data_IF_808164472300
#
_entry.id   IF_808164472300
#
_cell.length_a   1.000
_cell.length_b   1.000
_cell.length_c   1.000
_cell.angle_alpha   90.00
_cell.angle_beta   90.00
_cell.angle_gamma   90.00
#
_symmetry.space_group_name_H-M   'P 1'
#
loop_
_entity.id
_entity.type
_entity.pdbx_description
1 polymer ?
#
# COMPACT_ATOMS: atom_id res chain seq x y z
N UNK A 1 -17.45 13.62 19.11
CA UNK A 1 -17.04 14.67 18.20
C UNK A 1 -18.07 15.06 17.61
N UNK A 2 -18.83 15.89 17.49
CA UNK A 2 -20.12 16.28 16.58
C UNK A 2 -19.81 16.56 15.67
N UNK A 3 -19.62 16.72 14.21
CA UNK A 3 -19.79 17.28 13.05
C UNK A 3 -20.39 18.38 12.94
N UNK A 4 -20.33 19.79 13.05
CA UNK A 4 -20.79 21.18 12.90
C UNK A 4 -21.61 20.92 11.03
N UNK A 5 -21.39 20.02 10.70
CA UNK A 5 -22.31 20.33 9.47
C UNK A 5 -24.10 19.75 9.11
N UNK A 6 -24.82 21.16 9.05
CA UNK A 6 -26.15 20.57 8.98
C UNK A 6 -26.65 20.08 8.14
N UNK A 7 -26.10 19.32 7.08
CA UNK A 7 -26.23 18.44 6.01
C UNK A 7 -25.70 17.11 6.51
N UNK A 8 -25.37 16.68 7.19
CA UNK A 8 -24.64 15.22 7.52
C UNK A 8 -25.06 15.46 9.59
N UNK A 9 -26.36 15.42 9.23
CA UNK A 9 -27.11 15.16 10.43
C UNK A 9 -27.48 13.65 10.31
N UNK A 10 -26.39 12.90 10.22
CA UNK A 10 -26.87 11.04 10.74
C UNK A 10 -27.04 11.17 12.43
N UNK A 11 -28.27 10.44 12.57
CA UNK A 11 -28.79 10.65 13.75
C UNK A 11 -27.76 9.20 14.55
N UNK A 12 -26.23 9.95 15.05
CA UNK A 12 -25.57 9.50 16.03
C UNK A 12 -26.38 8.39 17.33
N UNK A 13 -27.48 7.43 16.77
CA UNK A 13 -27.97 6.76 17.44
C UNK A 13 -26.87 5.70 17.88
N UNK A 14 -26.57 5.30 18.90
CA UNK A 14 -25.33 4.32 19.23
C UNK A 14 -26.11 2.99 18.73
N UNK A 15 -25.57 2.52 17.21
CA UNK A 15 -26.23 1.75 16.72
C UNK A 15 -24.96 0.39 17.90
N UNK A 16 -25.90 -0.54 18.99
CA UNK A 16 -25.20 -1.46 19.38
C UNK A 16 -24.49 -2.54 18.02
N UNK A 17 -23.22 -2.82 18.28
CA UNK A 17 -22.44 -3.75 17.05
C UNK A 17 -22.89 -4.82 17.19
N UNK A 18 -23.85 -5.47 16.54
CA UNK A 18 -24.53 -6.80 15.92
C UNK A 18 -23.49 -7.30 16.45
N UNK A 19 -24.53 -8.37 17.35
CA UNK A 19 -23.32 -9.45 17.75
C UNK A 19 -23.37 -10.62 16.66
N UNK A 20 -22.34 -11.06 16.68
CA UNK A 20 -22.04 -11.90 15.60
C UNK A 20 -20.75 -10.90 14.47
N UNK A 21 -20.08 -9.75 15.01
CA UNK A 21 -19.20 -9.59 14.27
C UNK A 21 -18.19 -10.51 14.45
N UNK A 22 -17.44 -10.80 13.28
CA UNK A 22 -16.30 -11.61 12.70
C UNK A 22 -14.75 -11.76 13.90
N UNK A 23 -15.34 -10.76 15.47
CA UNK A 23 -13.97 -11.39 16.22
C UNK A 23 -14.76 -12.15 17.07
N UNK A 24 -15.78 -12.63 17.43
CA UNK A 24 -15.49 -13.67 18.19
C UNK A 24 -15.14 -15.26 18.15
N UNK A 25 -14.14 -15.14 17.19
CA UNK A 25 -12.80 -15.91 17.33
C UNK A 25 -11.95 -15.64 18.61
N UNK A 26 -12.18 -15.88 19.83
CA UNK A 26 -11.76 -15.98 21.17
C UNK A 26 -9.99 -15.75 21.40
N UNK A 27 -9.51 -16.28 20.34
CA UNK A 27 -7.88 -16.42 20.02
C UNK A 27 -7.30 -15.03 19.47
N UNK A 28 -8.03 -13.61 18.93
CA UNK A 28 -7.26 -12.68 18.63
C UNK A 28 -6.93 -11.51 19.44
N UNK A 29 -7.86 -11.80 20.74
CA UNK A 29 -7.53 -10.82 21.59
C UNK A 29 -6.33 -11.40 22.80
N UNK A 30 -6.41 -12.79 22.83
CA UNK A 30 -5.71 -13.77 23.95
C UNK A 30 -3.86 -13.53 23.79
N UNK A 31 -3.68 -13.49 22.37
CA UNK A 31 -1.87 -13.50 21.73
C UNK A 31 -1.59 -12.08 21.55
N UNK A 32 -2.23 -11.10 21.74
CA UNK A 32 -1.82 -9.60 21.37
C UNK A 32 -1.07 -9.37 21.91
N UNK A 33 -0.03 -8.55 21.55
CA UNK A 33 1.11 -7.23 21.86
C UNK A 33 0.56 -6.23 22.89
N UNK A 34 -1.15 -5.80 22.40
CA UNK A 34 -1.74 -4.84 22.81
C UNK A 34 -2.44 -5.36 23.84
N UNK A 35 -3.13 -5.03 24.61
CA UNK A 35 -4.17 -4.86 25.74
C UNK A 35 -5.85 -4.66 25.16
N UNK A 36 -6.14 -6.03 25.80
CA UNK A 36 -7.38 -6.41 25.30
C UNK A 36 -8.32 -5.62 25.35
N UNK A 37 -8.48 -4.64 25.99
CA UNK A 37 -9.22 -3.46 26.24
C UNK A 37 -9.40 -1.99 25.55
N UNK A 38 -7.65 -1.97 24.97
CA UNK A 38 -7.43 -1.25 23.66
C UNK A 38 -8.14 -1.70 22.54
N UNK A 39 -7.92 -2.90 22.11
CA UNK A 39 -8.11 -3.47 21.25
C UNK A 39 -9.64 -3.72 20.71
N UNK A 40 -10.28 -4.06 21.90
CA UNK A 40 -11.72 -3.93 21.51
C UNK A 40 -12.34 -2.28 21.56
N UNK A 41 -11.78 -1.27 22.19
CA UNK A 41 -12.48 -0.12 22.23
C UNK A 41 -12.01 0.54 20.42
N UNK A 42 -10.93 0.08 19.97
CA UNK A 42 -10.38 0.45 18.40
C UNK A 42 -11.39 -0.18 17.77
N UNK A 43 -11.97 -1.56 17.95
CA UNK A 43 -13.14 -2.29 17.45
C UNK A 43 -14.40 -2.08 17.32
N UNK A 44 -15.12 -1.46 18.82
CA UNK A 44 -15.85 -0.85 18.93
C UNK A 44 -15.97 0.46 17.98
N UNK A 45 -14.64 1.28 17.98
CA UNK A 45 -15.08 2.03 17.40
C UNK A 45 -15.48 2.24 15.79
N UNK A 46 -14.28 1.04 15.05
CA UNK A 46 -14.08 1.00 13.63
C UNK A 46 -15.93 0.03 13.19
N UNK A 47 -16.20 -0.45 13.91
CA UNK A 47 -17.99 -0.98 13.78
C UNK A 47 -19.24 0.36 13.76
N UNK A 48 -18.60 1.05 14.82
CA UNK A 48 -20.14 2.29 14.10
C UNK A 48 -20.01 2.79 12.59
N UNK A 49 -18.91 2.69 11.80
CA UNK A 49 -18.71 3.21 10.65
C UNK A 49 -19.65 2.00 10.29
N UNK A 50 -20.16 0.44 10.02
CA UNK A 50 -20.17 -0.30 9.38
C UNK A 50 -21.33 0.02 8.44
N UNK A 51 -22.36 0.26 9.86
CA UNK A 51 -24.22 0.78 8.92
C UNK A 51 -23.75 1.78 7.45
N UNK A 52 -22.93 2.75 7.64
CA UNK A 52 -22.39 3.53 6.67
C UNK A 52 -22.19 3.05 5.36
N UNK A 53 -21.30 1.73 5.33
CA UNK A 53 -20.44 1.29 4.36
C UNK A 53 -21.71 -0.02 3.98
N UNK A 54 -22.09 -0.81 4.81
CA UNK A 54 -23.52 -1.79 4.68
C UNK A 54 -25.01 -0.66 3.84
N UNK A 55 -24.89 0.43 4.05
CA UNK A 55 -26.00 1.35 3.51
C UNK A 55 -25.89 1.77 1.96
N UNK A 56 -24.27 1.63 1.53
CA UNK A 56 -23.87 2.20 0.18
C UNK A 56 -23.85 3.94 0.60
N UNK A 57 -23.04 3.80 1.77
CA UNK A 57 -23.32 5.35 2.25
C UNK A 57 -22.01 6.11 2.44
N UNK A 58 -21.37 5.39 1.64
CA UNK A 58 -19.62 5.98 1.29
C UNK A 58 -19.30 7.00 0.84
N UNK A 59 -20.07 7.89 0.40
CA UNK A 59 -19.85 9.32 0.20
C UNK A 59 -20.10 10.23 1.22
N UNK A 60 -20.79 9.77 2.40
CA UNK A 60 -21.08 10.59 4.10
C UNK A 60 -19.75 10.29 4.59
N UNK A 61 -19.38 9.17 4.15
CA UNK A 61 -17.49 9.35 5.01
C UNK A 61 -16.49 9.44 4.48
N UNK A 62 -16.75 9.82 3.19
CA UNK A 62 -16.13 10.56 2.28
C UNK A 62 -15.71 11.93 2.49
N UNK A 63 -16.80 12.32 2.80
CA UNK A 63 -17.06 13.70 3.23
C UNK A 63 -16.69 13.79 4.87
N UNK A 64 -17.09 13.43 4.90
CA UNK A 64 -16.56 13.73 6.89
C UNK A 64 -15.28 13.11 7.48
N UNK A 65 -14.50 12.37 6.28
CA UNK A 65 -13.04 12.17 6.58
C UNK A 65 -12.62 13.41 6.00
N UNK A 66 -12.88 13.89 4.49
CA UNK A 66 -11.83 15.17 4.09
C UNK A 66 -12.17 16.41 4.74
N UNK A 67 -13.53 16.90 5.54
CA UNK A 67 -13.73 17.67 7.02
C UNK A 67 -12.51 17.70 8.19
N UNK A 68 -12.59 16.28 8.35
CA UNK A 68 -11.73 15.67 9.73
C UNK A 68 -9.94 16.36 8.88
N UNK A 69 -10.03 15.64 7.92
CA UNK A 69 -8.40 15.44 7.04
C UNK A 69 -8.23 15.96 5.99
N UNK A 70 -8.40 17.72 6.51
CA UNK A 70 -8.69 18.31 4.82
C UNK A 70 -7.39 17.97 3.67
N UNK A 71 -6.26 17.94 5.08
CA UNK A 71 -4.77 17.64 3.84
C UNK A 71 -5.12 16.13 3.26
N UNK A 72 -5.46 15.13 3.93
CA UNK A 72 -6.02 14.15 2.85
C UNK A 72 -7.02 13.64 1.74
N UNK A 73 -7.81 14.72 1.31
CA UNK A 73 -8.77 15.04 0.87
C UNK A 73 -8.31 15.17 -0.96
N UNK A 74 -7.41 15.69 -1.40
CA UNK A 74 -6.43 15.96 -2.38
C UNK A 74 -5.72 14.48 -2.38
N UNK A 75 -5.30 14.00 -3.53
CA UNK A 75 -4.43 13.18 -4.00
C UNK A 75 -2.89 14.22 -3.76
N UNK A 76 -1.80 13.04 -4.55
CA UNK A 76 -0.78 14.27 -4.34
C UNK A 76 -0.38 14.48 -5.51
N UNK A 77 -0.07 16.73 -5.02
CA UNK A 77 0.46 17.12 -6.18
C UNK A 77 1.74 17.06 -7.37
N UNK A 78 2.69 16.03 -6.38
CA UNK A 78 3.98 16.16 -6.64
C UNK A 78 4.12 14.75 -7.33
N UNK A 79 3.48 13.44 -7.12
CA UNK A 79 3.28 12.38 -7.44
C UNK A 79 2.34 11.60 -8.33
N UNK A 80 2.73 10.45 -8.91
CA UNK A 80 1.30 10.28 -9.53
C UNK A 80 -0.14 9.42 -9.17
N UNK A 81 0.04 9.21 -7.19
CA UNK A 81 -0.48 9.04 -6.41
C UNK A 81 -0.22 9.12 -4.64
N UNK A 82 -1.02 9.43 -3.80
CA UNK A 82 -0.50 9.69 -2.38
C UNK A 82 0.30 8.72 -1.65
N UNK A 83 1.15 7.27 -2.13
CA UNK A 83 1.58 6.40 -2.07
C UNK A 83 3.07 7.17 -2.61
N UNK A 84 3.47 7.83 -3.63
CA UNK A 84 4.27 8.46 -3.63
C UNK A 84 4.96 9.55 -2.55
N UNK A 85 3.81 10.49 -1.81
CA UNK A 85 4.21 11.29 -0.75
C UNK A 85 4.19 10.66 0.50
N UNK A 86 4.14 9.49 0.76
CA UNK A 86 4.20 8.30 1.93
C UNK A 86 6.08 8.43 1.60
N UNK A 87 6.41 7.61 0.67
CA UNK A 87 7.90 6.97 0.24
C UNK A 87 8.81 8.15 0.41
N UNK A 88 8.47 9.70 -0.11
CA UNK A 88 9.11 10.43 -0.03
C UNK A 88 9.49 11.19 1.42
N UNK A 89 8.30 11.23 2.12
CA UNK A 89 8.44 11.29 3.43
C UNK A 89 8.92 10.10 4.34
N UNK A 90 9.02 9.30 4.10
CA UNK A 90 9.76 7.71 4.81
C UNK A 90 11.22 8.71 4.85
N UNK A 91 11.49 8.59 3.21
CA UNK A 91 13.01 8.28 3.02
C UNK A 91 13.58 9.86 3.27
N UNK A 92 12.80 10.72 3.39
CA UNK A 92 13.46 12.28 4.36
C UNK A 92 13.18 11.96 5.88
N UNK A 93 12.90 11.13 6.39
CA UNK A 93 12.92 11.29 7.92
C UNK A 93 13.97 10.15 8.21
N UNK A 94 13.92 8.38 7.57
CA UNK A 94 14.83 7.84 7.81
C UNK A 94 16.02 7.88 6.95
N UNK A 95 16.77 9.08 5.95
CA UNK A 95 18.06 9.04 5.30
C UNK A 95 18.46 7.69 4.99
N UNK A 96 17.78 6.57 4.47
CA UNK A 96 17.64 5.05 3.94
C UNK A 96 18.84 5.77 2.90
N UNK A 97 18.03 6.93 1.69
CA UNK A 97 18.55 7.25 0.73
C UNK A 97 20.20 7.45 0.68
N UNK A 98 20.77 8.46 1.47
CA UNK A 98 21.65 9.16 1.82
C UNK A 98 23.03 7.78 2.23
N UNK A 99 22.63 7.09 2.62
CA UNK A 99 23.59 5.85 2.70
C UNK A 99 23.94 5.03 1.70
N UNK A 100 22.69 5.00 0.48
CA UNK A 100 23.19 4.11 -0.92
C UNK A 100 24.04 4.51 -1.82
N UNK A 101 24.77 3.67 -2.12
CA UNK A 101 25.67 3.93 -3.07
C UNK A 101 24.86 4.64 -5.04
N UNK A 102 25.91 5.33 -5.30
CA UNK A 102 25.66 6.10 -6.47
C UNK A 102 24.51 5.41 -7.46
N UNK A 103 24.84 3.81 -7.65
CA UNK A 103 24.47 2.69 -8.69
C UNK A 103 24.02 1.78 -7.52
N UNK A 104 22.55 1.35 -7.62
CA UNK A 104 22.21 0.84 -6.77
C UNK A 104 20.99 0.02 -7.37
N UNK A 105 20.39 -1.31 -6.71
CA UNK A 105 19.79 -1.85 -6.97
C UNK A 105 18.11 -2.23 -6.13
N UNK A 106 16.57 -1.91 -6.95
CA UNK A 106 15.77 -2.25 -5.66
C UNK A 106 14.64 -3.19 -6.12
N UNK A 107 13.93 -3.66 -5.11
CA UNK A 107 13.15 -4.76 -5.35
C UNK A 107 11.60 -3.90 -4.54
N UNK A 108 10.70 -3.77 -4.97
CA UNK A 108 9.59 -2.95 -4.71
C UNK A 108 7.92 -4.43 -4.98
N UNK A 109 7.62 -4.85 -3.82
CA UNK A 109 6.61 -5.64 -3.82
C UNK A 109 5.38 -5.15 -3.17
N UNK A 110 4.40 -6.34 -3.89
CA UNK A 110 2.50 -5.61 -3.90
C UNK A 110 2.69 -3.85 -4.36
N UNK A 111 3.29 -3.36 -5.30
CA UNK A 111 4.13 -1.95 -5.38
C UNK A 111 2.83 -1.60 -6.63
N UNK A 112 2.03 -2.22 -7.70
CA UNK A 112 1.34 -1.45 -7.94
C UNK A 112 0.26 -0.65 -7.53
N UNK A 113 0.72 1.16 -8.55
CA UNK A 113 0.93 0.93 -9.52
C UNK A 113 1.93 1.59 -10.22
N UNK A 114 2.72 1.38 -8.64
CA UNK A 114 4.25 1.75 -8.88
C UNK A 114 4.86 3.15 -8.12
N UNK A 115 3.79 3.41 -7.56
CA UNK A 115 4.04 5.41 -7.29
C UNK A 115 6.00 5.69 -6.56
N UNK A 116 6.04 4.41 -5.62
CA UNK A 116 7.71 4.44 -5.05
C UNK A 116 8.42 3.80 -6.10
N UNK A 117 8.47 2.92 -6.82
CA UNK A 117 8.97 2.54 -7.87
C UNK A 117 9.86 4.03 -8.72
N UNK A 118 8.33 4.49 -8.98
CA UNK A 118 8.36 6.10 -10.25
C UNK A 118 9.00 6.95 -9.00
N UNK A 119 9.23 7.24 -8.06
CA UNK A 119 10.15 7.90 -7.41
C UNK A 119 11.00 7.83 -6.96
N UNK A 120 11.55 6.60 -6.86
CA UNK A 120 12.86 5.95 -7.06
C UNK A 120 13.93 6.38 -8.38
N UNK A 121 13.30 6.09 -9.59
CA UNK A 121 13.61 6.16 -10.89
C UNK A 121 13.98 7.39 -11.23
N UNK A 122 12.92 8.51 -10.94
CA UNK A 122 12.83 9.81 -11.14
C UNK A 122 14.43 10.35 -10.65
N UNK A 123 14.42 10.13 -8.89
CA UNK A 123 15.43 10.79 -8.34
C UNK A 123 16.94 10.17 -8.79
N UNK A 124 16.92 8.96 -8.91
CA UNK A 124 18.19 7.89 -8.91
C UNK A 124 18.14 7.60 -10.59
N UNK A 125 19.41 8.02 -11.53
CA UNK A 125 19.51 7.60 -13.13
C UNK A 125 20.37 6.55 -12.75
N UNK A 126 21.29 6.07 -11.65
CA UNK A 126 21.93 4.60 -12.43
C UNK A 126 21.30 3.80 -11.43
N UNK A 127 20.27 3.81 -10.89
CA UNK A 127 19.23 2.58 -10.38
C UNK A 127 18.54 1.87 -11.16
N UNK A 128 18.21 0.13 -10.76
CA UNK A 128 17.92 -0.74 -11.60
C UNK A 128 16.94 -1.39 -10.67
N UNK A 129 15.29 -1.43 -10.82
CA UNK A 129 14.53 -1.91 -9.58
C UNK A 129 13.64 -3.42 -10.97
N UNK A 130 12.98 -4.28 -9.53
CA UNK A 130 11.93 -4.94 -10.19
C UNK A 130 10.39 -5.14 -9.12
N UNK A 131 9.75 -5.36 -10.02
CA UNK A 131 8.27 -5.00 -8.94
C UNK A 131 7.69 -6.43 -9.36
N UNK A 132 6.50 -6.40 -8.45
CA UNK A 132 5.79 -7.32 -8.36
C UNK A 132 4.73 -7.03 -7.84
N UNK A 133 3.28 -7.34 -8.49
CA UNK A 133 2.01 -7.07 -7.65
C UNK A 133 1.21 -8.08 -8.14
N UNK A 134 -0.28 -8.11 -7.43
CA UNK A 134 -1.25 -8.62 -7.55
C UNK A 134 -1.73 -7.60 -8.46
N UNK A 135 -2.33 -8.43 -10.14
CA UNK A 135 -3.15 -7.40 -10.83
C UNK A 135 -4.91 -7.54 -10.04
N UNK A 136 -5.25 -5.88 -10.71
CA UNK A 136 -6.43 -5.20 -10.18
C UNK A 136 -7.55 -6.44 -10.75
N UNK A 137 -8.59 -6.91 -10.08
CA UNK A 137 -9.58 -7.77 -10.78
C UNK A 137 -10.38 -6.91 -12.03
N UNK A 138 -10.64 -7.56 -13.18
CA UNK A 138 -11.10 -7.00 -14.08
C UNK A 138 -10.03 -5.32 -15.04
N UNK A 139 -8.87 -5.35 -14.53
CA UNK A 139 -7.47 -4.19 -14.97
C UNK A 139 -6.87 -5.38 -15.75
N UNK A 140 -6.65 -5.09 -17.24
CA UNK A 140 -5.87 -5.74 -17.61
C UNK A 140 -4.09 -6.20 -17.57
N UNK A 141 -3.45 -6.60 -17.12
CA UNK A 141 -2.08 -6.71 -16.73
C UNK A 141 -1.12 -5.64 -17.21
N UNK A 142 -1.56 -5.01 -18.57
CA UNK A 142 -0.34 -4.44 -19.05
C UNK A 142 -0.93 -2.56 -18.74
N UNK A 143 -1.75 -3.02 -17.86
CA UNK A 143 -2.63 -1.45 -17.14
C UNK A 143 -2.17 -1.54 -16.26
N UNK A 144 -2.01 -2.38 -15.05
CA UNK A 144 -1.65 -2.88 -13.76
C UNK A 144 -0.42 -1.91 -13.39
N UNK A 145 0.15 -1.40 -14.05
CA UNK A 145 1.40 -0.35 -13.72
C UNK A 145 1.29 0.50 -14.19
N UNK A 146 2.02 1.80 -13.96
CA UNK A 146 2.23 3.10 -14.53
C UNK A 146 2.97 3.27 -16.10
N UNK A 147 2.52 3.71 -17.07
CA UNK A 147 3.04 3.07 -18.54
C UNK A 147 4.89 3.99 -18.74
N UNK A 148 5.19 4.65 -17.86
CA UNK A 148 6.67 5.00 -17.94
C UNK A 148 7.57 3.79 -16.79
N UNK A 149 6.95 3.30 -16.20
CA UNK A 149 7.69 2.37 -15.35
C UNK A 149 7.69 0.49 -16.20
N UNK A 150 6.26 0.81 -17.62
CA UNK A 150 6.17 -0.17 -18.05
C UNK A 150 7.03 -0.43 -19.17
N UNK A 151 7.54 0.72 -19.49
CA UNK A 151 8.57 1.31 -20.64
C UNK A 151 9.55 1.55 -20.12
N UNK A 152 10.15 1.43 -19.04
CA UNK A 152 11.39 1.52 -18.21
C UNK A 152 12.38 0.55 -18.57
N UNK A 153 13.59 0.61 -19.18
CA UNK A 153 14.26 -0.60 -19.48
C UNK A 153 15.33 -0.41 -18.11
N UNK A 154 15.18 0.44 -17.35
CA UNK A 154 15.58 0.50 -15.75
C UNK A 154 15.12 -0.20 -15.07
N UNK A 155 13.62 -0.40 -15.11
CA UNK A 155 12.30 -1.37 -14.16
C UNK A 155 11.59 -2.60 -14.76
N UNK A 156 11.62 -4.00 -14.64
CA UNK A 156 11.54 -5.21 -14.59
C UNK A 156 10.10 -5.22 -13.99
N UNK A 157 9.26 -5.27 -14.47
CA UNK A 157 7.74 -5.49 -14.20
C UNK A 157 7.80 -7.52 -14.09
N UNK A 158 7.33 -8.49 -12.81
CA UNK A 158 7.11 -9.85 -13.29
C UNK A 158 5.76 -9.63 -12.39
N UNK A 159 5.33 -10.57 -12.25
CA UNK A 159 3.86 -11.17 -11.65
C UNK A 159 4.06 -12.87 -11.41
N UNK A 160 5.25 -13.24 -10.96
CA UNK A 160 5.58 -14.76 -10.24
C UNK A 160 5.58 -16.01 -11.78
N UNK A 161 5.26 -17.16 -11.48
CA UNK A 161 5.58 -18.23 -11.77
C UNK A 161 4.20 -17.93 -12.72
N UNK A 162 2.78 -18.31 -11.64
CA UNK A 162 1.67 -18.01 -11.78
C UNK A 162 0.83 -16.93 -12.26
N UNK A 163 1.68 -15.89 -12.87
CA UNK A 163 1.16 -14.71 -13.40
C UNK A 163 0.27 -13.95 -12.08
N UNK A 164 -0.20 -14.64 -10.98
CA UNK A 164 -0.97 -14.02 -10.16
C UNK A 164 -0.44 -12.70 -9.59
N UNK A 165 0.82 -12.73 -9.26
CA UNK A 165 1.49 -11.42 -8.72
C UNK A 165 1.35 -12.12 -6.91
N UNK A 166 0.60 -13.53 -6.49
CA UNK A 166 0.69 -13.43 -5.32
C UNK A 166 1.56 -14.03 -4.62
N UNK A 167 2.23 -13.10 -3.53
CA UNK A 167 2.96 -13.13 -2.84
C UNK A 167 3.08 -14.12 -1.74
N UNK A 168 2.04 -14.95 -1.29
CA UNK A 168 1.54 -16.09 -0.63
C UNK A 168 2.09 -17.56 -1.13
N UNK A 169 2.03 -17.22 -2.98
CA UNK A 169 2.65 -18.42 -3.90
C UNK A 169 4.14 -18.15 -3.22
N UNK A 170 5.31 -19.44 -3.22
CA UNK A 170 6.51 -19.94 -2.88
C UNK A 170 6.98 -19.51 -4.36
N UNK A 171 6.31 -20.19 -5.59
CA UNK A 171 6.95 -19.88 -7.11
C UNK A 171 7.04 -19.18 -7.53
N UNK A 172 5.93 -17.56 -6.75
CA UNK A 172 5.81 -16.41 -7.28
C UNK A 172 6.84 -15.69 -7.03
N UNK A 173 7.56 -16.07 -5.36
CA UNK A 173 8.72 -15.27 -4.78
C UNK A 173 9.77 -15.77 -5.67
N UNK A 174 10.31 -17.17 -5.83
CA UNK A 174 11.20 -17.54 -6.01
C UNK A 174 11.22 -17.52 -7.81
N UNK A 175 10.28 -16.92 -8.79
CA UNK A 175 10.80 -16.47 -9.97
C UNK A 175 10.80 -14.78 -9.79
N UNK A 176 10.26 -14.38 -8.58
CA UNK A 176 10.64 -12.64 -8.38
C UNK A 176 12.14 -12.38 -8.22
N UNK A 177 12.65 -13.34 -7.09
CA UNK A 177 13.89 -13.58 -6.95
C UNK A 177 14.99 -13.83 -8.07
N UNK A 178 14.59 -14.87 -9.13
CA UNK A 178 15.24 -15.30 -10.23
C UNK A 178 15.46 -14.18 -11.19
N UNK A 179 14.19 -13.08 -11.09
CA UNK A 179 13.90 -11.93 -12.49
C UNK A 179 14.70 -10.81 -11.60
N UNK A 180 15.16 -10.70 -10.40
CA UNK A 180 16.16 -9.57 -9.68
C UNK A 180 17.13 -9.78 -10.36
N UNK A 181 18.04 -11.34 -9.73
CA UNK A 181 19.41 -12.09 -10.41
C UNK A 181 19.52 -11.31 -11.61
N UNK A 182 18.31 -11.53 -12.67
CA UNK A 182 18.96 -11.44 -14.14
C UNK A 182 18.44 -10.27 -14.49
N UNK A 183 18.32 -9.30 -13.98
CA UNK A 183 17.73 -7.77 -14.51
C UNK A 183 19.10 -7.18 -13.53
N UNK A 184 19.81 -7.53 -12.70
CA UNK A 184 20.75 -6.46 -11.86
C UNK A 184 22.18 -7.19 -12.34
N UNK A 185 22.56 -8.21 -12.96
CA UNK A 185 23.19 -8.98 -13.62
C UNK A 185 24.26 -8.24 -14.35
N UNK A 186 24.98 -7.03 -14.14
CA UNK A 186 26.49 -7.12 -14.33
C UNK A 186 27.31 -8.08 -13.11
N UNK A 187 28.14 -8.68 -13.71
CA UNK A 187 28.85 -10.13 -13.10
C UNK A 187 29.19 -9.99 -10.97
N UNK A 188 29.08 -8.75 -10.87
CA UNK A 188 29.80 -8.31 -9.13
C UNK A 188 28.48 -8.15 -7.96
N UNK A 189 27.25 -8.07 -8.50
CA UNK A 189 26.13 -7.36 -7.47
C UNK A 189 24.88 -8.22 -7.45
N UNK A 190 24.95 -9.56 -6.36
CA UNK A 190 23.61 -9.92 -6.21
C UNK A 190 22.51 -9.59 -5.77
N UNK A 191 23.17 -8.56 -4.45
CA UNK A 191 22.29 -7.92 -3.62
C UNK A 191 21.25 -6.95 -4.02
N UNK A 192 20.43 -6.93 -2.91
CA UNK A 192 19.18 -5.95 -3.35
C UNK A 192 19.89 -5.24 -2.37
N UNK A 193 19.68 -3.50 -2.92
CA UNK A 193 20.35 -2.75 -2.02
C UNK A 193 19.44 -1.86 -1.19
N UNK A 194 18.06 -1.87 -2.25
CA UNK A 194 16.86 -1.22 -1.16
C UNK A 194 15.57 -2.20 -1.80
N UNK A 195 14.70 -2.56 -0.58
CA UNK A 195 13.23 -3.41 -0.51
C UNK A 195 12.23 -2.68 0.07
N UNK A 196 11.53 -2.46 -0.85
CA UNK A 196 10.21 -1.34 -0.40
C UNK A 196 8.93 -2.85 -0.10
N UNK A 197 7.82 -2.45 0.11
CA UNK A 197 6.30 -3.02 0.49
C UNK A 197 5.54 -2.14 0.67
N UNK A 198 4.20 -1.81 0.04
CA UNK A 198 3.52 -1.42 0.63
C UNK A 198 2.43 -2.22 0.11
N UNK A 199 2.10 -3.52 1.15
CA UNK A 199 1.13 -4.66 0.76
C UNK A 199 -0.15 -4.36 1.85
#
# INVERSE_FOLDING_TARGET
FILKNPKLQVPLEFIEPKSGSCFEEANLYKNSVIPEELLKKYHAVQHQLDPIFDNNQLNFYKIARDELFPKAKRGSKTHANRAGDKVEEIFAQTKVLENLQKEFTFADVCAAPGSWSLFVLQRFASCRGVGMSMPVEGTPIEKTWYPDLARSDRFKITFGEDKSGNVYVKQNLEEFNSTCKKHFSTEETQNIDLFMCDG
#
